data_IF_330002104450
#
_entry.id   IF_330002104450
#
_cell.length_a   1.000
_cell.length_b   1.000
_cell.length_c   1.000
_cell.angle_alpha   90.00
_cell.angle_beta   90.00
_cell.angle_gamma   90.00
#
_symmetry.space_group_name_H-M   'P 1'
#
loop_
_entity.id
_entity.type
_entity.pdbx_description
1 polymer ?
#
# COMPACT_ATOMS: atom_id res chain seq x y z
N UNK A 1 -9.11 57.31 -34.54
CA UNK A 1 -10.29 57.22 -33.39
C UNK A 1 -10.89 56.20 -33.87
N UNK A 2 -10.49 55.14 -34.61
CA UNK A 2 -11.15 54.01 -35.02
C UNK A 2 -11.29 52.51 -34.19
N UNK A 3 -10.40 52.28 -33.96
CA UNK A 3 -9.58 51.29 -32.46
C UNK A 3 -10.54 50.90 -31.69
N UNK A 4 -11.03 52.27 -30.87
CA UNK A 4 -12.15 52.36 -29.54
C UNK A 4 -13.29 51.86 -29.79
N UNK A 5 -14.09 51.94 -31.29
CA UNK A 5 -15.14 50.99 -31.71
C UNK A 5 -15.54 49.94 -31.77
N UNK A 6 -14.30 49.08 -32.62
CA UNK A 6 -14.28 47.69 -32.16
C UNK A 6 -14.49 47.17 -30.85
N UNK A 7 -13.68 47.80 -29.96
CA UNK A 7 -13.56 47.24 -28.34
C UNK A 7 -15.14 47.62 -27.57
N UNK A 8 -15.55 48.30 -27.75
CA UNK A 8 -17.28 48.32 -27.41
C UNK A 8 -17.85 47.62 -27.55
N UNK A 9 -18.28 46.63 -28.99
CA UNK A 9 -18.76 46.09 -29.28
C UNK A 9 -18.35 44.88 -28.45
N UNK A 10 -17.22 44.31 -28.30
CA UNK A 10 -17.20 43.15 -27.85
C UNK A 10 -17.39 43.37 -25.83
N UNK A 11 -17.34 44.55 -25.63
CA UNK A 11 -17.69 45.26 -23.97
C UNK A 11 -19.00 44.97 -23.85
N UNK A 12 -19.82 45.79 -24.85
CA UNK A 12 -20.80 45.79 -25.19
C UNK A 12 -22.22 44.50 -24.74
N UNK A 13 -20.98 43.28 -25.80
CA UNK A 13 -21.77 41.54 -26.03
C UNK A 13 -21.57 41.11 -24.71
N UNK A 14 -19.90 41.43 -24.20
CA UNK A 14 -20.05 40.61 -22.55
C UNK A 14 -20.72 41.31 -21.96
N UNK A 15 -21.02 42.67 -21.56
CA UNK A 15 -21.67 43.25 -20.81
C UNK A 15 -23.49 42.50 -20.80
N UNK A 16 -23.83 42.26 -22.08
CA UNK A 16 -25.05 41.73 -22.39
C UNK A 16 -25.45 40.30 -21.97
N UNK A 17 -24.11 39.38 -22.08
CA UNK A 17 -24.33 38.34 -21.69
C UNK A 17 -23.80 37.91 -20.26
N UNK A 18 -23.41 38.50 -19.50
CA UNK A 18 -23.39 38.66 -18.02
C UNK A 18 -24.80 39.36 -17.70
N UNK A 19 -25.40 40.10 -18.07
CA UNK A 19 -26.46 40.74 -17.98
C UNK A 19 -27.83 39.62 -17.72
N UNK A 20 -27.92 39.18 -19.20
CA UNK A 20 -28.55 37.54 -19.02
C UNK A 20 -28.01 37.02 -18.38
N UNK A 21 -27.35 36.14 -18.05
CA UNK A 21 -26.91 35.24 -17.65
C UNK A 21 -27.38 35.98 -15.72
N UNK A 22 -27.35 36.98 -15.29
CA UNK A 22 -27.67 37.66 -14.12
C UNK A 22 -29.69 37.48 -14.05
N UNK A 23 -30.11 37.95 -15.68
CA UNK A 23 -31.09 37.74 -15.63
C UNK A 23 -31.84 36.48 -15.36
N UNK A 24 -30.97 35.52 -15.56
CA UNK A 24 -31.32 34.62 -16.09
C UNK A 24 -31.48 33.87 -14.39
N UNK A 25 -30.84 34.02 -13.36
CA UNK A 25 -30.73 34.02 -11.66
C UNK A 25 -31.84 34.34 -11.00
N UNK A 26 -32.23 35.70 -11.57
CA UNK A 26 -33.25 36.73 -10.98
C UNK A 26 -34.85 36.24 -11.22
N UNK A 27 -35.33 35.20 -12.26
CA UNK A 27 -36.46 34.73 -12.60
C UNK A 27 -36.19 32.96 -12.07
N UNK A 28 -36.85 32.86 -11.29
CA UNK A 28 -36.95 31.64 -10.97
C UNK A 28 -37.53 30.09 -11.49
N UNK A 29 -38.52 30.57 -12.00
CA UNK A 29 -38.78 29.72 -13.15
C UNK A 29 -38.53 29.70 -14.34
N UNK A 30 -37.47 30.27 -14.64
CA UNK A 30 -37.01 30.47 -16.04
C UNK A 30 -35.38 29.93 -16.08
N UNK A 31 -34.92 30.19 -14.60
CA UNK A 31 -33.67 29.45 -14.11
C UNK A 31 -33.95 27.97 -13.95
N UNK A 32 -34.99 27.36 -13.15
CA UNK A 32 -35.06 25.96 -13.08
C UNK A 32 -35.54 25.63 -14.17
N UNK A 33 -36.34 25.43 -15.11
CA UNK A 33 -36.04 25.08 -16.58
C UNK A 33 -35.43 24.99 -17.42
N UNK A 34 -34.32 26.19 -17.35
CA UNK A 34 -32.77 26.42 -18.62
C UNK A 34 -31.75 25.37 -17.65
N UNK A 35 -31.49 25.47 -16.72
CA UNK A 35 -30.83 24.72 -15.61
C UNK A 35 -31.14 22.91 -16.21
N UNK A 36 -32.84 22.78 -15.88
CA UNK A 36 -33.09 21.24 -15.92
C UNK A 36 -32.45 21.04 -17.42
N UNK A 37 -33.23 21.69 -18.35
CA UNK A 37 -32.34 21.29 -19.85
C UNK A 37 -30.82 21.64 -20.50
N UNK A 38 -30.64 22.22 -19.41
CA UNK A 38 -29.02 21.91 -19.81
C UNK A 38 -28.34 21.03 -19.10
N UNK A 39 -28.78 20.65 -17.74
CA UNK A 39 -28.22 19.47 -16.73
C UNK A 39 -28.56 18.20 -17.83
N UNK A 40 -29.83 18.31 -18.41
CA UNK A 40 -29.82 16.98 -19.45
C UNK A 40 -29.04 16.82 -20.66
N UNK A 41 -28.53 17.97 -21.27
CA UNK A 41 -28.31 18.19 -22.46
C UNK A 41 -26.57 17.58 -21.91
N UNK A 42 -25.95 18.00 -21.10
CA UNK A 42 -24.68 18.36 -20.82
C UNK A 42 -24.59 17.23 -19.92
N UNK A 43 -25.91 16.47 -18.98
CA UNK A 43 -25.02 15.42 -18.22
C UNK A 43 -24.19 14.54 -18.69
N UNK A 44 -24.35 13.55 -20.30
CA UNK A 44 -23.69 12.79 -20.57
C UNK A 44 -22.37 13.70 -21.09
N UNK A 45 -22.22 14.38 -21.08
CA UNK A 45 -20.93 14.90 -21.35
C UNK A 45 -19.82 15.17 -19.97
N UNK A 46 -20.73 15.45 -19.19
CA UNK A 46 -20.51 15.59 -17.72
C UNK A 46 -20.14 14.00 -17.14
N UNK A 47 -20.79 13.27 -17.49
CA UNK A 47 -20.58 11.64 -17.04
C UNK A 47 -19.20 11.56 -17.70
N UNK A 48 -19.23 11.46 -19.15
CA UNK A 48 -17.80 11.22 -19.91
C UNK A 48 -16.73 11.44 -19.15
N UNK A 49 -16.64 13.24 -18.80
CA UNK A 49 -15.45 13.95 -17.81
C UNK A 49 -15.14 13.17 -16.53
N UNK A 50 -15.93 12.50 -16.10
CA UNK A 50 -15.44 12.14 -14.60
C UNK A 50 -15.05 10.91 -15.13
N UNK A 51 -16.03 9.77 -15.62
CA UNK A 51 -15.60 8.67 -16.51
C UNK A 51 -14.47 8.81 -16.58
N UNK A 52 -13.66 9.74 -17.66
CA UNK A 52 -12.18 9.71 -18.38
C UNK A 52 -11.31 10.29 -17.11
N UNK A 53 -11.65 11.17 -16.16
CA UNK A 53 -10.50 11.56 -15.02
C UNK A 53 -10.31 10.59 -13.94
N UNK A 54 -11.45 9.88 -14.03
CA UNK A 54 -11.44 8.99 -12.53
C UNK A 54 -10.76 7.45 -13.12
N UNK A 55 -10.70 7.41 -14.43
CA UNK A 55 -9.33 6.47 -15.34
C UNK A 55 -8.63 6.90 -15.23
N UNK A 56 -7.88 8.05 -15.68
CA UNK A 56 -6.60 8.86 -15.19
C UNK A 56 -5.63 8.11 -14.58
N UNK A 57 -6.95 8.65 -12.73
CA UNK A 57 -6.55 8.60 -11.56
C UNK A 57 -6.25 7.25 -11.60
N UNK A 58 -6.63 5.99 -11.97
CA UNK A 58 -6.70 4.56 -11.59
C UNK A 58 -5.50 4.62 -12.13
N UNK A 59 -5.38 5.25 -13.22
CA UNK A 59 -3.96 4.02 -14.15
C UNK A 59 -2.65 4.54 -13.32
N UNK A 60 -2.55 6.05 -13.07
CA UNK A 60 -1.19 6.98 -12.42
C UNK A 60 -1.23 5.55 -10.84
N UNK A 61 -2.00 5.62 -10.02
CA UNK A 61 -2.21 4.62 -8.67
C UNK A 61 -1.55 3.42 -9.41
N UNK A 62 -1.87 2.52 -10.20
CA UNK A 62 -1.34 1.11 -10.94
C UNK A 62 -0.10 1.28 -11.13
N UNK A 63 0.03 2.28 -11.95
CA UNK A 63 1.59 2.57 -12.60
C UNK A 63 3.07 2.54 -10.77
N UNK A 64 2.72 3.38 -9.88
CA UNK A 64 2.67 3.82 -8.48
C UNK A 64 3.28 2.41 -8.02
N UNK A 65 2.10 1.83 -8.03
CA UNK A 65 2.22 0.64 -7.36
C UNK A 65 2.95 -0.14 -8.03
N UNK A 66 3.25 -0.68 -9.05
CA UNK A 66 3.98 -1.61 -10.31
C UNK A 66 5.52 -0.85 -9.91
N UNK A 67 5.80 -0.02 -9.60
CA UNK A 67 6.97 0.42 -9.33
C UNK A 67 7.53 0.10 -7.94
N UNK A 68 6.78 0.43 -7.21
CA UNK A 68 6.64 -0.23 -5.54
C UNK A 68 6.95 -1.61 -5.27
N UNK A 69 6.12 -2.23 -6.38
CA UNK A 69 5.84 -3.84 -6.26
C UNK A 69 7.60 -4.45 -6.85
N UNK A 70 7.96 -3.91 -7.77
CA UNK A 70 9.18 -3.85 -8.48
C UNK A 70 10.72 -2.98 -7.66
N UNK A 71 10.11 -3.04 -6.67
CA UNK A 71 11.26 -2.29 -6.19
C UNK A 71 11.76 -3.28 -5.06
N UNK A 72 10.18 -3.93 -4.29
CA UNK A 72 10.35 -4.54 -2.94
C UNK A 72 10.66 -6.14 -3.74
N UNK A 73 10.29 -6.97 -4.55
CA UNK A 73 10.70 -7.74 -5.45
C UNK A 73 12.69 -7.84 -5.57
N UNK A 74 13.24 -6.72 -6.01
CA UNK A 74 14.63 -6.18 -6.18
C UNK A 74 15.26 -6.34 -5.01
N UNK A 75 15.07 -5.57 -3.95
CA UNK A 75 15.41 -6.09 -2.37
C UNK A 75 14.92 -7.21 -2.05
N UNK A 76 14.26 -8.08 -2.08
CA UNK A 76 14.05 -9.50 -1.71
C UNK A 76 14.74 -10.66 -2.51
N UNK A 77 14.78 -10.38 -3.41
CA UNK A 77 15.44 -10.67 -4.46
C UNK A 77 16.92 -10.70 -3.67
N UNK A 78 17.78 -9.80 -3.76
CA UNK A 78 19.08 -9.10 -3.03
C UNK A 78 18.88 -10.19 -1.56
N UNK A 79 18.54 -9.60 -1.06
CA UNK A 79 18.59 -10.24 0.58
C UNK A 79 18.43 -12.28 0.53
N UNK A 80 17.46 -12.53 -0.68
CA UNK A 80 17.48 -13.68 -0.64
C UNK A 80 18.76 -14.10 -0.79
N UNK A 81 19.57 -13.62 -1.90
CA UNK A 81 21.23 -13.85 -2.40
C UNK A 81 21.91 -13.66 -0.95
N UNK A 82 21.60 -12.28 -0.32
CA UNK A 82 22.43 -12.50 0.70
C UNK A 82 22.49 -14.03 1.81
N UNK A 83 20.98 -14.24 1.86
CA UNK A 83 20.74 -14.99 2.75
C UNK A 83 21.86 -16.65 2.57
N UNK A 84 21.69 -16.55 1.38
CA UNK A 84 22.29 -18.14 0.47
C UNK A 84 23.74 -17.97 0.80
N UNK A 85 24.03 -16.83 0.46
CA UNK A 85 25.97 -16.53 0.86
C UNK A 85 25.75 -17.10 1.77
N UNK A 86 25.35 -16.39 3.05
CA UNK A 86 25.22 -16.97 4.24
C UNK A 86 25.11 -18.14 5.12
N UNK A 87 24.26 -18.72 4.35
CA UNK A 87 24.54 -19.99 4.85
C UNK A 87 25.21 -21.61 3.99
N UNK A 88 26.43 -20.85 2.54
CA UNK A 88 26.98 -21.20 2.61
C UNK A 88 28.03 -21.67 3.15
N UNK A 89 28.70 -19.42 3.73
CA UNK A 89 29.34 -19.90 4.45
C UNK A 89 29.45 -20.36 6.06
N UNK A 90 28.37 -20.44 6.62
CA UNK A 90 27.93 -21.48 7.49
C UNK A 90 27.94 -22.95 7.24
N UNK A 91 27.56 -22.95 6.41
CA UNK A 91 28.17 -25.01 6.23
C UNK A 91 29.40 -25.30 6.03
N UNK A 92 30.37 -24.14 5.17
CA UNK A 92 31.68 -24.38 5.05
C UNK A 92 31.99 -24.51 6.55
N UNK A 93 31.89 -22.96 7.06
CA UNK A 93 32.59 -22.88 8.97
C UNK A 93 32.17 -24.45 9.46
N UNK A 94 30.71 -25.12 9.39
CA UNK A 94 30.55 -25.85 10.43
C UNK A 94 31.33 -27.34 9.91
N UNK A 95 31.82 -27.52 8.35
CA UNK A 95 32.51 -28.41 7.68
C UNK A 95 34.02 -28.77 8.22
N UNK A 96 34.36 -27.23 8.09
CA UNK A 96 35.80 -27.35 8.54
C UNK A 96 35.83 -27.51 10.39
N UNK A 97 34.99 -27.13 11.17
CA UNK A 97 34.72 -27.10 12.36
C UNK A 97 34.97 -28.86 12.79
N UNK A 98 33.54 -29.28 12.26
CA UNK A 98 33.79 -30.50 11.89
C UNK A 98 35.19 -31.54 12.09
N UNK A 99 35.68 -31.34 11.17
CA UNK A 99 37.30 -31.74 10.34
C UNK A 99 38.08 -31.67 11.52
N UNK A 100 38.28 -30.43 11.88
CA UNK A 100 38.86 -30.04 12.89
C UNK A 100 38.42 -30.53 14.23
N UNK A 101 37.39 -31.03 14.31
CA UNK A 101 37.18 -31.43 16.14
C UNK A 101 37.47 -33.16 16.05
N UNK A 102 37.11 -33.54 14.75
CA UNK A 102 37.40 -34.92 14.44
C UNK A 102 38.94 -35.07 14.52
N UNK A 103 40.13 -34.14 13.54
CA UNK A 103 41.45 -34.28 14.20
C UNK A 103 41.95 -34.31 15.75
N UNK A 104 41.36 -33.18 16.18
CA UNK A 104 41.93 -33.51 17.67
C UNK A 104 41.16 -34.03 18.50
N UNK A 105 40.19 -35.48 17.73
CA UNK A 105 39.52 -36.28 19.03
C UNK A 105 38.62 -35.64 20.22
N UNK A 106 38.41 -33.77 19.68
CA UNK A 106 37.15 -33.58 20.66
C UNK A 106 35.75 -34.48 21.13
N UNK A 107 35.63 -34.40 22.35
CA UNK A 107 34.25 -35.28 22.89
C UNK A 107 33.62 -34.13 22.20
N UNK A 108 32.50 -35.06 20.98
CA UNK A 108 31.06 -34.55 20.77
C UNK A 108 30.28 -33.91 21.54
N UNK A 109 30.22 -32.32 21.31
CA UNK A 109 29.20 -31.60 22.17
C UNK A 109 27.69 -32.13 21.68
N UNK A 110 26.88 -32.86 22.45
CA UNK A 110 25.62 -33.00 22.33
C UNK A 110 24.58 -31.69 22.83
N UNK A 111 23.89 -31.76 20.94
CA UNK A 111 23.04 -30.66 21.01
C UNK A 111 21.92 -31.01 21.82
N UNK A 112 21.59 -29.85 22.70
CA UNK A 112 20.32 -29.66 22.87
C UNK A 112 19.50 -30.09 22.00
N UNK A 113 18.23 -31.36 21.80
CA UNK A 113 17.15 -31.82 21.19
C UNK A 113 15.99 -30.94 21.19
N UNK A 114 16.06 -29.91 20.40
CA UNK A 114 14.84 -28.50 20.56
C UNK A 114 13.34 -29.81 20.03
N UNK A 115 12.02 -29.31 20.64
CA UNK A 115 11.04 -30.15 20.80
C UNK A 115 9.93 -28.68 20.70
N UNK A 116 9.31 -28.56 19.77
CA UNK A 116 8.05 -27.36 19.74
C UNK A 116 7.07 -27.55 20.28
N UNK A 117 6.68 -26.50 20.94
CA UNK A 117 5.25 -26.80 22.52
C UNK A 117 4.60 -25.70 22.03
N UNK A 118 3.33 -25.67 21.69
CA UNK A 118 2.22 -24.44 21.09
C UNK A 118 1.89 -23.91 23.01
N UNK A 119 1.78 -22.84 23.03
CA UNK A 119 1.07 -21.80 24.50
C UNK A 119 -0.16 -21.29 24.32
N UNK A 120 -0.70 -22.80 25.19
CA UNK A 120 -2.02 -23.09 25.30
C UNK A 120 -2.74 -22.09 26.49
N UNK A 121 -2.23 -21.01 27.14
CA UNK A 121 -2.60 -20.22 28.33
C UNK A 121 -1.04 -19.41 28.77
N UNK A 122 -1.67 -18.55 28.64
CA UNK A 122 -0.58 -17.30 29.42
C UNK A 122 -0.95 -16.57 31.00
N UNK A 123 -0.30 -16.09 31.96
CA UNK A 123 -0.96 -15.50 33.07
C UNK A 123 -1.03 -14.04 32.32
N UNK A 124 -2.20 -13.11 32.68
CA UNK A 124 -2.46 -11.77 32.36
C UNK A 124 -2.61 -10.63 33.34
N UNK A 125 -2.26 -11.00 34.21
CA UNK A 125 -3.05 -10.48 35.63
C UNK A 125 -2.44 -10.34 36.84
N UNK A 126 -1.78 -11.47 36.99
CA UNK A 126 -0.99 -11.74 38.02
C UNK A 126 0.18 -11.20 38.08
N UNK A 127 0.84 -10.97 39.24
CA UNK A 127 2.29 -10.85 39.80
C UNK A 127 3.48 -11.80 38.79
N UNK A 128 2.70 -13.06 39.33
CA UNK A 128 4.09 -14.28 38.70
C UNK A 128 4.12 -14.35 37.05
N UNK A 129 4.90 -14.55 36.34
CA UNK A 129 5.19 -14.47 34.64
C UNK A 129 4.94 -15.81 35.02
N UNK A 130 3.85 -16.39 34.12
CA UNK A 130 3.98 -17.97 33.64
C UNK A 130 3.23 -17.94 32.06
N UNK A 131 3.78 -19.25 31.65
CA UNK A 131 2.97 -19.62 30.14
C UNK A 131 2.70 -21.15 30.53
N UNK A 132 1.44 -21.57 30.44
CA UNK A 132 1.68 -23.05 30.01
C UNK A 132 1.40 -23.54 28.46
N UNK A 133 2.26 -24.86 28.05
CA UNK A 133 2.54 -25.60 27.22
C UNK A 133 1.45 -26.56 26.67
N UNK A 134 1.63 -27.09 25.61
CA UNK A 134 0.86 -28.09 25.08
C UNK A 134 2.01 -29.59 25.51
N UNK A 135 3.10 -29.51 26.00
CA UNK A 135 3.99 -30.44 26.03
C UNK A 135 4.00 -30.28 27.56
N UNK A 136 4.94 -31.97 28.54
CA UNK A 136 5.04 -32.24 29.32
C UNK A 136 6.08 -33.31 29.70
N UNK A 137 6.24 -34.32 30.84
CA UNK A 137 6.91 -35.19 30.93
C UNK A 137 6.44 -36.31 29.87
N UNK A 138 5.62 -36.69 29.79
CA UNK A 138 5.27 -37.83 28.21
C UNK A 138 6.16 -37.48 26.64
N UNK A 139 6.26 -36.11 26.97
CA UNK A 139 6.99 -35.68 25.65
C UNK A 139 8.37 -35.19 26.11
N UNK A 140 8.98 -35.87 27.31
CA UNK A 140 10.58 -35.44 27.27
C UNK A 140 10.82 -34.30 28.01
N UNK A 141 9.45 -33.54 28.41
CA UNK A 141 9.80 -32.26 29.01
C UNK A 141 9.82 -32.26 30.43
N UNK A 142 10.48 -32.13 31.56
CA UNK A 142 10.78 -31.93 33.02
C UNK A 142 10.87 -30.87 33.45
N UNK A 143 11.05 -30.45 34.97
CA UNK A 143 11.30 -29.52 35.52
C UNK A 143 12.74 -29.82 35.87
N UNK A 144 13.38 -29.02 35.73
CA UNK A 144 14.98 -29.41 36.20
C UNK A 144 15.34 -28.40 37.49
#
# INVERSE_FOLDING_TARGET
MKFFKKNKIYFIITGILILGLVFLNVLPGVSGFAKNTLFKVLSPIQRAFIKAGNKTIDFFEIILTIRELNKENIELKKKNLELESEISLFKETEEENKALRQALKFPEKELPIYDIAEVVGKEIQGEDDWILINKGKNNGVDIN
#
